data_IF_835994618729
#
_entry.id   IF_835994618729
#
_cell.length_a   1.000
_cell.length_b   1.000
_cell.length_c   1.000
_cell.angle_alpha   90.00
_cell.angle_beta   90.00
_cell.angle_gamma   90.00
#
_symmetry.space_group_name_H-M   'P 1'
#
loop_
_entity.id
_entity.type
_entity.pdbx_description
1 polymer ?
#
# COMPACT_ATOMS: atom_id res chain seq x y z
N UNK A 1 8.91 0.91 -21.07
CA UNK A 1 7.80 0.17 -20.92
C UNK A 1 6.79 0.83 -20.01
N UNK A 2 5.27 0.14 -20.43
CA UNK A 2 4.37 0.57 -20.15
C UNK A 2 3.73 -0.52 -18.92
N UNK A 3 3.71 0.09 -17.83
CA UNK A 3 2.80 -0.57 -16.82
C UNK A 3 1.31 -0.51 -16.79
N UNK A 4 0.23 -1.30 -16.28
CA UNK A 4 -0.79 -1.80 -16.45
C UNK A 4 -1.10 -1.00 -14.64
N UNK A 5 -2.09 0.01 -14.89
CA UNK A 5 -2.81 0.01 -14.02
C UNK A 5 -3.90 -0.48 -13.28
N UNK A 6 -4.13 -0.35 -12.73
CA UNK A 6 -5.80 -0.89 -12.14
C UNK A 6 -5.81 0.05 -10.62
N UNK A 7 -6.79 0.93 -10.71
CA UNK A 7 -6.86 1.89 -9.71
C UNK A 7 -7.95 1.42 -8.41
N UNK A 8 -8.73 1.30 -7.69
CA UNK A 8 -9.42 1.03 -5.67
C UNK A 8 -9.44 1.72 -5.18
N UNK A 9 -10.43 2.29 -4.94
CA UNK A 9 -10.18 3.23 -3.79
C UNK A 9 -11.46 2.69 -2.76
N UNK A 10 -11.52 2.39 -1.63
CA UNK A 10 -12.66 2.33 -0.84
C UNK A 10 -12.35 2.48 0.77
N UNK A 11 -13.60 2.78 1.28
CA UNK A 11 -13.49 2.92 2.52
C UNK A 11 -14.20 1.50 3.37
N UNK A 12 -14.45 0.94 2.58
CA UNK A 12 -14.39 -0.62 3.27
C UNK A 12 -13.32 -2.11 3.43
N UNK A 13 -13.06 -2.31 4.42
CA UNK A 13 -11.68 -2.94 4.90
C UNK A 13 -12.10 -4.41 3.45
N UNK A 14 -13.23 -4.94 3.58
CA UNK A 14 -13.45 -6.15 2.76
C UNK A 14 -13.01 -6.23 1.11
N UNK A 15 -13.58 -4.65 0.62
CA UNK A 15 -13.06 -4.97 -0.76
C UNK A 15 -11.62 -4.58 -1.02
N UNK A 16 -10.75 -3.95 -0.19
CA UNK A 16 -9.59 -4.10 -0.14
C UNK A 16 -8.87 -4.99 0.00
N UNK A 17 -9.55 -5.91 1.04
CA UNK A 17 -8.91 -7.31 1.21
C UNK A 17 -9.35 -8.23 -0.17
N UNK A 18 -10.31 -8.41 -0.58
CA UNK A 18 -10.76 -8.56 -2.26
C UNK A 18 -10.01 -8.39 -3.12
N UNK A 19 -10.07 -7.40 -3.18
CA UNK A 19 -8.58 -6.50 -4.61
C UNK A 19 -7.90 -7.11 -4.44
N UNK A 20 -6.89 -7.44 -2.96
CA UNK A 20 -5.88 -7.79 -3.19
C UNK A 20 -5.57 -9.37 -3.17
N UNK A 21 -6.22 -10.19 -3.04
CA UNK A 21 -6.63 -11.15 -3.06
C UNK A 21 -6.96 -11.64 -4.59
N UNK A 22 -7.27 -10.67 -5.57
CA UNK A 22 -7.57 -11.07 -6.59
C UNK A 22 -6.63 -10.65 -7.53
N UNK A 23 -5.29 -10.02 -6.96
CA UNK A 23 -3.98 -9.45 -7.60
C UNK A 23 -2.94 -10.66 -7.85
N UNK A 24 -3.57 -11.82 -6.61
CA UNK A 24 -2.78 -13.17 -6.57
C UNK A 24 -2.46 -13.98 -7.58
N UNK A 25 -0.69 -13.61 -8.05
CA UNK A 25 -0.77 -14.17 -9.65
C UNK A 25 -1.07 -13.75 -10.98
N UNK A 26 -1.83 -12.33 -10.92
CA UNK A 26 -2.12 -11.20 -12.21
C UNK A 26 -0.91 -10.29 -11.86
N UNK A 27 -0.55 -9.29 -10.97
CA UNK A 27 -0.26 -8.51 -10.16
C UNK A 27 1.17 -8.78 -9.90
N UNK A 28 2.39 -7.71 -10.41
CA UNK A 28 3.73 -7.88 -9.94
C UNK A 28 3.86 -6.73 -8.81
N UNK A 29 3.51 -5.68 -8.36
CA UNK A 29 3.47 -4.69 -7.35
C UNK A 29 2.10 -4.23 -7.47
N UNK A 30 2.56 -3.89 -5.77
CA UNK A 30 0.93 -3.23 -5.04
C UNK A 30 1.36 -1.67 -4.62
N UNK A 31 1.20 -0.41 -4.74
CA UNK A 31 1.32 0.73 -4.30
C UNK A 31 0.11 0.69 -3.55
N UNK A 32 -0.35 0.88 -2.40
CA UNK A 32 -1.80 0.63 -1.50
C UNK A 32 -1.54 2.07 -0.59
N UNK A 33 -2.53 2.63 -0.57
CA UNK A 33 -3.33 3.94 0.19
C UNK A 33 -4.22 3.34 1.11
N UNK A 34 -3.56 3.02 2.46
CA UNK A 34 -4.35 1.93 3.26
C UNK A 34 -5.32 2.84 4.32
N UNK A 35 -5.07 4.02 4.12
CA UNK A 35 -6.07 5.39 5.28
C UNK A 35 -5.71 4.71 6.79
N UNK A 36 -6.48 5.17 7.08
CA UNK A 36 -6.97 4.67 9.05
C UNK A 36 -6.61 3.09 9.26
N UNK A 37 -6.92 2.02 7.73
CA UNK A 37 -7.03 1.08 8.06
C UNK A 37 -5.30 0.68 8.76
N UNK A 38 -4.34 1.11 8.07
CA UNK A 38 -3.01 0.82 8.72
C UNK A 38 -2.75 0.66 10.32
N UNK A 39 -3.57 1.38 10.62
CA UNK A 39 -3.63 1.07 12.44
C UNK A 39 -4.55 0.13 13.16
N UNK A 40 -5.31 -0.47 12.23
CA UNK A 40 -6.65 -1.09 12.61
C UNK A 40 -6.47 -2.41 12.40
N UNK A 41 -5.74 -3.08 11.00
CA UNK A 41 -6.43 -3.90 10.28
C UNK A 41 -5.03 -4.92 10.49
N UNK A 42 -5.41 -6.53 11.22
CA UNK A 42 -4.24 -7.49 11.02
C UNK A 42 -4.92 -7.77 9.77
N UNK A 43 -5.84 -8.01 9.44
CA UNK A 43 -6.56 -8.78 8.08
C UNK A 43 -6.17 -8.19 6.50
N UNK A 44 -6.20 -7.16 6.67
CA UNK A 44 -5.37 -6.20 5.84
C UNK A 44 -3.61 -6.60 5.30
N UNK A 45 -3.20 -6.37 6.78
CA UNK A 45 -1.59 -7.19 6.40
C UNK A 45 -1.48 -8.87 6.54
N UNK A 46 -2.37 -9.46 6.70
CA UNK A 46 -2.53 -11.15 6.34
C UNK A 46 -2.92 -11.15 5.11
N UNK A 47 -3.83 -10.68 4.31
CA UNK A 47 -3.88 -10.69 3.06
C UNK A 47 -2.64 -9.99 1.81
N UNK A 48 -1.83 -9.02 2.44
CA UNK A 48 -0.97 -9.17 1.95
C UNK A 48 0.11 -9.50 1.90
N UNK A 49 0.23 -10.24 3.12
CA UNK A 49 1.39 -11.19 3.09
C UNK A 49 1.16 -12.86 2.43
N UNK A 50 -0.39 -13.01 2.47
CA UNK A 50 -0.90 -14.42 1.73
C UNK A 50 -0.73 -14.23 0.08
N UNK A 51 -0.75 -13.31 -0.44
CA UNK A 51 -0.53 -13.14 -1.95
C UNK A 51 1.02 -12.95 -2.51
N UNK A 52 2.14 -12.60 -1.50
CA UNK A 52 3.58 -12.19 -1.57
C UNK A 52 3.67 -11.74 -2.54
N UNK A 53 3.28 -10.48 -2.68
CA UNK A 53 3.44 -9.21 -3.66
C UNK A 53 3.89 -8.07 -2.78
N UNK A 54 4.98 -7.88 -3.63
CA UNK A 54 6.27 -6.47 -3.29
C UNK A 54 4.93 -5.35 -2.92
N UNK A 55 4.86 -4.61 -2.24
CA UNK A 55 4.00 -3.22 -2.27
C UNK A 55 4.98 -2.12 -1.30
N UNK A 56 4.32 -0.78 -1.74
CA UNK A 56 4.94 0.07 -0.84
C UNK A 56 3.47 0.82 -0.75
N UNK A 57 3.38 1.50 1.25
CA UNK A 57 2.44 1.71 1.49
C UNK A 57 2.42 3.11 1.26
N UNK A 58 1.08 4.17 1.00
CA UNK A 58 1.46 5.57 0.99
C UNK A 58 0.13 6.06 1.67
N UNK A 59 0.92 7.40 2.71
CA UNK A 59 -0.39 8.11 2.79
C UNK A 59 -0.34 9.44 3.17
N UNK A 60 -1.34 10.17 2.22
CA UNK A 60 -0.78 11.33 1.87
C UNK A 60 -0.15 12.66 2.59
N UNK A 61 -1.13 12.32 4.31
CA UNK A 61 -0.51 13.12 5.40
C UNK A 61 0.66 12.63 6.29
N UNK A 62 1.47 13.56 6.96
CA UNK A 62 2.55 12.92 7.63
C UNK A 62 1.44 12.15 9.25
N UNK A 63 1.62 11.12 9.03
CA UNK A 63 0.95 10.11 10.22
C UNK A 63 1.89 10.35 11.45
N UNK A 64 2.92 10.72 11.42
CA UNK A 64 3.86 11.22 12.45
C UNK A 64 3.86 12.02 13.05
N UNK A 65 2.49 13.11 12.45
CA UNK A 65 2.49 14.35 13.52
C UNK A 65 1.59 14.33 14.27
N UNK A 66 0.94 13.31 14.19
CA UNK A 66 -0.42 12.58 14.58
C UNK A 66 -0.48 12.10 15.69
N UNK A 67 -1.60 11.52 16.74
CA UNK A 67 -2.10 10.77 17.55
C UNK A 67 -1.11 9.57 17.80
N UNK A 68 -0.50 9.74 19.00
CA UNK A 68 0.41 8.21 18.88
C UNK A 68 -0.36 6.55 18.59
N UNK A 69 -1.63 6.65 18.21
CA UNK A 69 -2.12 5.15 17.52
C UNK A 69 -1.91 5.25 16.11
N UNK A 70 -1.71 6.96 15.77
CA UNK A 70 -1.92 6.79 14.26
C UNK A 70 0.02 6.97 13.73
N UNK A 71 0.64 6.67 14.89
CA UNK A 71 2.09 6.26 14.38
C UNK A 71 2.44 5.30 14.15
N UNK A 72 1.67 4.30 14.69
CA UNK A 72 1.79 2.45 14.42
C UNK A 72 1.26 2.19 12.92
N UNK A 73 2.07 1.30 11.71
CA UNK A 73 1.37 0.41 11.01
C UNK A 73 1.23 -0.99 11.70
N UNK A 74 0.29 -1.65 11.15
CA UNK A 74 0.22 -2.90 10.97
C UNK A 74 1.10 -3.32 9.36
N UNK A 75 1.50 -2.84 8.32
CA UNK A 75 1.74 -2.67 7.45
C UNK A 75 3.10 -2.77 7.16
N UNK A 76 4.06 -1.36 7.54
CA UNK A 76 5.48 -0.84 7.16
C UNK A 76 6.36 -1.59 7.22
N UNK A 77 6.49 -2.53 8.52
CA UNK A 77 7.61 -3.68 8.58
C UNK A 77 7.69 -4.71 7.38
N UNK A 78 5.88 -4.60 6.64
CA UNK A 78 6.58 -6.09 5.89
C UNK A 78 6.19 -5.38 4.44
N UNK A 79 6.36 -4.12 4.13
CA UNK A 79 6.19 -3.01 2.89
C UNK A 79 7.45 -2.93 2.45
N UNK A 80 7.90 -2.53 1.04
CA UNK A 80 9.24 -2.56 0.72
C UNK A 80 9.59 -1.38 1.20
N UNK A 81 8.49 -0.13 1.02
CA UNK A 81 9.15 0.78 1.77
C UNK A 81 7.64 1.92 1.80
N UNK A 82 7.39 2.68 2.48
CA UNK A 82 6.67 3.63 3.28
C UNK A 82 7.07 5.18 2.44
N UNK A 83 5.84 5.80 1.97
CA UNK A 83 5.95 7.25 1.80
C UNK A 83 4.94 8.05 2.99
N UNK A 84 5.02 8.65 3.01
CA UNK A 84 4.39 9.32 3.83
C UNK A 84 4.09 11.10 3.87
N UNK A 85 3.50 11.91 4.05
CA UNK A 85 3.35 13.37 4.17
C UNK A 85 3.66 14.39 3.02
N UNK A 86 3.72 13.62 1.58
CA UNK A 86 3.81 14.31 0.64
C UNK A 86 2.72 14.55 -0.54
N UNK A 87 1.42 14.27 -0.18
CA UNK A 87 0.30 15.06 -0.58
C UNK A 87 0.43 13.48 -1.67
N UNK A 88 -0.70 14.07 -2.98
CA UNK A 88 -1.05 13.03 -4.25
C UNK A 88 0.72 12.85 -4.97
N UNK A 89 1.46 13.61 -4.82
CA UNK A 89 2.82 13.44 -5.44
C UNK A 89 3.58 12.32 -4.62
N UNK A 90 2.96 11.47 -3.59
CA UNK A 90 3.27 10.54 -3.28
C UNK A 90 3.30 9.16 -3.67
N UNK A 91 2.48 8.89 -4.91
CA UNK A 91 1.99 8.47 -5.73
C UNK A 91 2.86 8.46 -6.62
N UNK A 92 3.54 9.09 -7.48
CA UNK A 92 4.42 9.44 -7.95
C UNK A 92 5.35 8.58 -7.71
N UNK A 93 6.09 9.13 -6.73
CA UNK A 93 7.45 8.59 -6.45
C UNK A 93 6.88 7.12 -5.62
N UNK A 94 6.17 6.70 -5.47
CA UNK A 94 5.63 4.76 -5.55
C UNK A 94 5.49 4.47 -6.72
N UNK A 95 5.15 4.79 -7.72
CA UNK A 95 5.45 4.43 -9.40
C UNK A 95 6.71 4.53 -9.49
N UNK A 96 7.24 5.51 -9.38
CA UNK A 96 8.57 5.41 -9.72
C UNK A 96 9.41 4.34 -9.66
N UNK A 97 8.98 4.35 -8.12
CA UNK A 97 10.00 3.29 -6.96
C UNK A 97 9.41 1.54 -7.41
N UNK A 98 8.45 1.70 -7.56
CA UNK A 98 8.06 0.18 -8.12
C UNK A 98 8.47 -0.28 -9.66
N UNK A 99 8.25 0.86 -10.31
CA UNK A 99 8.87 1.16 -12.21
C UNK A 99 10.50 0.30 -12.01
N UNK A 100 11.08 0.74 -10.78
CA UNK A 100 12.55 0.64 -10.70
C UNK A 100 12.61 -1.20 -10.39
N UNK A 101 11.89 -1.31 -9.04
CA UNK A 101 12.40 -2.15 -8.53
C UNK A 101 11.48 -3.36 -9.84
N UNK A 102 10.49 -3.52 -10.99
CA UNK A 102 10.35 -4.77 -11.79
C UNK A 102 11.68 -4.37 -12.48
N UNK A 103 12.28 -3.49 -12.81
CA UNK A 103 13.03 -3.45 -14.08
C UNK A 103 14.33 -3.92 -13.76
N UNK A 104 14.87 -4.13 -12.46
CA UNK A 104 16.44 -4.78 -11.99
C UNK A 104 16.54 -5.51 -12.76
#
# INVERSE_FOLDING_TARGET
>A
IGLDFTHVQSNAEHELIDTIHNAFEQIDFIVINPGAFTHTSVALRDALLSVSIPFIEVHLSNVHAREAFRQHSYLSDIAQGVICGLGAQGYEFALAAAKRYLTK
#
